data_IF_162043832658
#
_entry.id   IF_162043832658
#
_cell.length_a   1.000
_cell.length_b   1.000
_cell.length_c   1.000
_cell.angle_alpha   90.00
_cell.angle_beta   90.00
_cell.angle_gamma   90.00
#
_symmetry.space_group_name_H-M   'P 1'
#
loop_
_entity.id
_entity.type
_entity.pdbx_description
1 polymer ?
#
# COMPACT_ATOMS: atom_id res chain seq x y z
N UNK A 1 8.63 11.42 -15.69
CA UNK A 1 6.99 11.88 -14.68
C UNK A 1 6.28 10.17 -15.41
N UNK A 2 6.46 10.27 -16.80
CA UNK A 2 5.14 8.86 -16.74
C UNK A 2 5.87 7.57 -16.80
N UNK A 3 6.85 7.44 -16.22
CA UNK A 3 7.21 5.81 -15.58
C UNK A 3 6.74 5.56 -14.44
N UNK A 4 6.32 6.71 -13.10
CA UNK A 4 5.56 6.81 -11.92
C UNK A 4 4.10 5.83 -11.94
N UNK A 5 3.65 6.67 -12.58
CA UNK A 5 2.45 6.51 -12.91
C UNK A 5 1.70 5.02 -13.70
N UNK A 6 0.30 4.32 -13.20
CA UNK A 6 0.15 3.25 -13.89
C UNK A 6 -1.09 3.63 -14.72
N UNK A 7 -0.71 4.26 -16.04
CA UNK A 7 -1.63 4.61 -17.17
C UNK A 7 -2.93 3.00 -17.78
N UNK A 8 -4.09 3.18 -17.84
CA UNK A 8 -4.86 1.89 -18.31
C UNK A 8 -5.24 2.31 -18.93
N UNK A 9 -6.08 1.35 -20.24
CA UNK A 9 -7.13 1.74 -20.61
C UNK A 9 -8.84 1.48 -19.64
N UNK A 10 -9.70 2.50 -20.30
CA UNK A 10 -10.73 2.42 -19.35
C UNK A 10 -11.59 0.89 -19.34
N UNK A 11 -11.56 0.22 -20.67
CA UNK A 11 -12.13 -1.11 -20.23
C UNK A 11 -10.86 -2.35 -20.21
N UNK A 12 -9.86 -1.78 -19.45
CA UNK A 12 -9.30 -3.10 -18.59
C UNK A 12 -10.10 -3.67 -17.38
N UNK A 13 -10.39 -4.85 -17.45
CA UNK A 13 -10.93 -6.22 -16.62
C UNK A 13 -10.38 -5.72 -15.11
N UNK A 14 -11.21 -4.78 -13.95
CA UNK A 14 -10.83 -4.97 -12.69
C UNK A 14 -11.65 -5.16 -12.04
N UNK A 15 -12.40 -6.59 -12.26
CA UNK A 15 -13.58 -6.41 -11.32
C UNK A 15 -13.25 -7.61 -10.03
N UNK A 16 -11.44 -8.35 -10.06
CA UNK A 16 -11.39 -8.97 -9.23
C UNK A 16 -10.30 -8.08 -8.67
N UNK A 17 -10.10 -6.49 -8.59
CA UNK A 17 -9.91 -5.84 -7.52
C UNK A 17 -10.29 -5.81 -6.61
N UNK A 18 -9.58 -5.99 -5.01
CA UNK A 18 -10.38 -5.60 -3.99
C UNK A 18 -10.29 -4.13 -3.93
N UNK A 19 -11.57 -4.06 -3.42
CA UNK A 19 -12.18 -1.96 -3.17
C UNK A 19 -12.31 -1.68 -1.84
N UNK A 20 -11.36 -0.55 -1.40
CA UNK A 20 -11.90 0.06 0.18
C UNK A 20 -12.68 0.89 -0.11
N UNK A 21 -12.93 1.19 -1.27
CA UNK A 21 -14.19 2.18 -1.54
C UNK A 21 -15.07 2.05 -2.99
N UNK A 22 -16.44 2.03 -2.86
CA UNK A 22 -17.34 1.86 -4.49
C UNK A 22 -17.29 2.97 -5.68
N UNK A 23 -15.46 3.68 -5.12
CA UNK A 23 -15.42 4.48 -6.30
C UNK A 23 -14.43 3.83 -7.59
N UNK A 24 -14.93 4.25 -8.73
CA UNK A 24 -14.35 3.74 -9.88
C UNK A 24 -12.33 3.72 -9.61
N UNK A 25 -11.66 2.40 -10.20
CA UNK A 25 -10.51 2.05 -9.99
C UNK A 25 -9.67 3.49 -11.02
N UNK A 26 -10.32 4.09 -12.07
CA UNK A 26 -9.73 4.65 -13.12
C UNK A 26 -9.99 6.12 -12.84
N UNK A 27 -9.25 6.84 -12.75
CA UNK A 27 -9.76 7.99 -12.78
C UNK A 27 -9.06 9.10 -14.07
N UNK A 28 -10.15 9.43 -14.72
CA UNK A 28 -9.46 11.08 -16.32
C UNK A 28 -8.62 11.97 -15.49
N UNK A 29 -7.24 11.97 -15.69
CA UNK A 29 -6.76 13.03 -16.19
C UNK A 29 -6.48 13.48 -17.17
N UNK A 30 -6.59 15.33 -17.42
CA UNK A 30 -5.68 16.14 -18.29
C UNK A 30 -4.19 16.20 -18.07
N UNK A 31 -3.28 15.61 -19.36
CA UNK A 31 -2.13 15.86 -19.49
C UNK A 31 -1.28 16.89 -20.23
N UNK A 32 -0.40 17.50 -19.62
CA UNK A 32 0.11 18.78 -20.63
C UNK A 32 0.11 18.43 -21.49
N UNK A 33 0.01 17.29 -22.42
CA UNK A 33 -0.01 17.10 -23.97
C UNK A 33 -1.40 17.01 -24.62
N UNK A 34 -2.45 17.49 -23.90
CA UNK A 34 -3.17 17.98 -23.65
C UNK A 34 -4.38 16.08 -24.30
N UNK A 35 -3.36 14.89 -23.57
CA UNK A 35 -4.15 14.09 -23.54
C UNK A 35 -4.93 13.42 -22.68
N UNK A 36 -5.85 12.98 -22.89
CA UNK A 36 -6.97 12.71 -21.34
C UNK A 36 -5.95 10.50 -20.97
N UNK A 37 -5.67 10.56 -20.08
CA UNK A 37 -4.88 9.76 -19.26
C UNK A 37 -5.71 8.96 -17.72
N UNK A 38 -6.29 7.54 -18.05
CA UNK A 38 -7.20 7.13 -16.68
C UNK A 38 -6.25 6.40 -15.72
N UNK A 39 -5.78 6.98 -14.88
CA UNK A 39 -4.72 6.72 -13.56
C UNK A 39 -5.50 5.45 -12.70
N UNK A 40 -4.72 4.99 -12.07
CA UNK A 40 -4.99 4.32 -10.91
C UNK A 40 -5.54 5.12 -9.72
N UNK A 41 -6.64 5.09 -9.10
CA UNK A 41 -6.36 5.58 -7.89
C UNK A 41 -7.78 4.96 -7.08
N UNK A 42 -6.69 3.89 -6.13
CA UNK A 42 -7.42 3.38 -5.02
C UNK A 42 -8.41 3.21 -4.05
N UNK A 43 -7.95 4.57 -3.52
CA UNK A 43 -8.87 5.02 -2.47
C UNK A 43 -9.39 6.50 -2.80
N UNK A 44 -9.26 7.95 -3.67
CA UNK A 44 -9.88 8.86 -4.31
C UNK A 44 -9.06 9.38 -5.14
N UNK A 45 -9.82 10.16 -6.14
CA UNK A 45 -9.59 10.26 -7.14
C UNK A 45 -8.35 11.58 -7.41
N UNK A 46 -8.03 11.77 -5.94
CA UNK A 46 -6.28 13.04 -5.43
C UNK A 46 -5.54 12.24 -5.11
N UNK A 47 -5.42 10.65 -5.11
CA UNK A 47 -4.25 10.10 -4.71
C UNK A 47 -4.32 8.82 -6.01
N UNK A 48 -3.21 9.44 -6.98
CA UNK A 48 -2.54 8.81 -7.48
C UNK A 48 -1.87 7.42 -7.20
N UNK A 49 -2.46 6.12 -7.26
CA UNK A 49 -1.20 4.95 -7.01
C UNK A 49 0.01 5.01 -7.76
N UNK A 50 1.14 4.67 -6.96
CA UNK A 50 2.61 4.39 -7.53
C UNK A 50 2.90 3.53 -8.58
N UNK A 51 3.42 3.19 -9.38
CA UNK A 51 3.41 1.86 -10.25
C UNK A 51 4.99 1.17 -9.76
N UNK A 52 4.85 0.42 -8.67
CA UNK A 52 6.01 -0.54 -8.05
C UNK A 52 6.64 -1.44 -9.23
N UNK A 53 5.73 -1.74 -10.15
CA UNK A 53 6.03 -3.18 -11.23
C UNK A 53 7.67 -1.93 -12.04
N UNK A 54 7.59 -0.51 -11.86
CA UNK A 54 8.54 0.41 -12.72
C UNK A 54 10.11 0.26 -11.39
N UNK A 55 11.15 -0.18 -11.84
CA UNK A 55 12.16 -0.02 -10.90
C UNK A 55 12.80 0.97 -10.24
N UNK A 56 12.55 2.11 -11.40
CA UNK A 56 12.94 3.78 -11.01
C UNK A 56 12.04 4.06 -10.03
N UNK A 57 10.69 3.68 -10.00
CA UNK A 57 9.74 4.15 -8.74
C UNK A 57 10.22 3.44 -7.63
N UNK A 58 10.45 2.05 -7.54
CA UNK A 58 10.92 1.47 -6.15
C UNK A 58 12.69 1.98 -5.85
N UNK A 59 13.33 2.44 -6.64
CA UNK A 59 14.84 3.04 -6.34
C UNK A 59 14.20 4.67 -6.02
N UNK A 60 13.21 5.77 -6.62
CA UNK A 60 13.35 6.99 -5.71
C UNK A 60 12.60 6.79 -4.26
N UNK A 61 11.70 5.75 -4.30
CA UNK A 61 11.26 5.40 -2.51
C UNK A 61 12.36 4.81 -1.80
N UNK A 62 12.94 3.90 -2.26
CA UNK A 62 14.66 4.01 -1.48
C UNK A 62 15.15 4.89 -1.12
N UNK A 63 14.93 6.38 -2.39
CA UNK A 63 16.34 7.04 -1.45
C UNK A 63 15.27 8.25 -0.85
N UNK A 64 14.01 8.41 -1.07
CA UNK A 64 12.92 9.10 0.22
C UNK A 64 13.50 8.00 1.67
N UNK A 65 13.54 7.06 1.52
CA UNK A 65 13.63 5.77 2.81
C UNK A 65 15.41 6.42 3.39
N UNK A 66 16.00 6.53 2.63
CA UNK A 66 17.30 6.63 2.97
C UNK A 66 17.24 8.02 3.77
N UNK A 67 16.53 9.15 2.92
CA UNK A 67 16.46 10.60 3.40
C UNK A 67 15.90 10.66 4.77
N UNK A 68 15.02 9.63 4.56
CA UNK A 68 14.37 10.09 6.68
C UNK A 68 15.13 8.97 7.27
N UNK A 69 16.02 8.43 6.96
CA UNK A 69 16.48 7.60 8.13
C UNK A 69 18.25 8.25 8.67
N UNK A 70 18.73 9.45 7.34
CA UNK A 70 19.59 9.92 7.85
C UNK A 70 19.32 11.13 8.55
N UNK A 71 17.61 11.06 8.89
CA UNK A 71 17.56 12.40 9.83
C UNK A 71 17.13 11.69 11.13
N UNK A 72 17.41 10.85 11.40
CA UNK A 72 17.15 9.94 12.87
C UNK A 72 15.68 9.56 12.72
N UNK A 73 14.78 9.42 12.10
CA UNK A 73 13.31 9.47 11.56
C UNK A 73 12.98 7.91 11.29
N UNK A 74 12.12 7.38 12.33
CA UNK A 74 11.39 6.45 12.15
C UNK A 74 10.81 6.09 10.51
N UNK A 75 10.18 4.77 10.19
CA UNK A 75 9.69 4.72 9.33
C UNK A 75 8.13 4.29 9.35
N UNK A 76 6.95 4.99 8.91
CA UNK A 76 5.40 3.96 9.09
C UNK A 76 5.32 4.50 7.92
N UNK A 77 5.26 3.38 7.00
CA UNK A 77 4.86 2.72 5.24
C UNK A 77 3.22 3.22 5.82
N UNK A 78 2.39 4.51 4.80
CA UNK A 78 1.33 4.11 4.96
C UNK A 78 0.10 3.53 4.73
N UNK A 79 -0.96 3.90 5.33
CA UNK A 79 -2.14 2.53 5.86
C UNK A 79 -2.25 2.04 4.43
N UNK A 80 -1.84 1.71 3.47
CA UNK A 80 -1.93 1.33 1.89
C UNK A 80 -0.76 0.17 1.35
N UNK A 81 -0.05 -0.02 2.20
CA UNK A 81 0.90 -0.73 2.01
C UNK A 81 0.21 -2.70 1.36
N UNK A 82 -0.57 -3.03 1.49
CA UNK A 82 -1.30 -3.73 1.05
C UNK A 82 -1.66 -3.82 -0.56
N UNK A 83 -1.77 -2.86 -0.95
CA UNK A 83 -2.00 -2.01 -2.32
C UNK A 83 -1.17 -1.99 -2.96
N UNK A 84 0.59 -2.24 -2.69
CA UNK A 84 1.61 -1.42 -3.35
C UNK A 84 1.90 -1.85 -4.71
N UNK A 85 1.20 -3.43 -5.45
CA UNK A 85 1.75 -3.98 -6.24
C UNK A 85 0.38 -4.12 -7.12
N UNK A 86 0.43 -3.52 -8.17
CA UNK A 86 -0.97 -4.10 -9.22
C UNK A 86 -0.60 -4.96 -9.78
N UNK A 87 -1.36 -6.22 -10.36
CA UNK A 87 -1.19 -6.54 -11.12
C UNK A 87 -3.25 -6.88 -11.49
N UNK A 88 -3.87 -6.74 -12.87
CA UNK A 88 -5.00 -6.45 -13.61
C UNK A 88 -5.97 -8.07 -13.60
N UNK A 89 -6.64 -8.88 -13.42
CA UNK A 89 -7.31 -10.06 -12.99
C UNK A 89 -6.66 -10.42 -11.77
N UNK A 90 -6.11 -10.00 -10.44
CA UNK A 90 -5.75 -10.40 -8.82
C UNK A 90 -6.24 -9.53 -8.34
N UNK A 91 -6.54 -9.83 -6.91
CA UNK A 91 -6.85 -8.92 -6.27
C UNK A 91 -6.33 -7.61 -5.81
N UNK A 92 -5.26 -7.22 -6.36
CA UNK A 92 -4.23 -6.32 -6.33
C UNK A 92 -4.14 -5.67 -4.65
N UNK A 93 -4.26 -6.48 -3.60
CA UNK A 93 -4.17 -6.43 -2.38
C UNK A 93 -3.38 -7.83 -1.93
N UNK A 94 -2.45 -7.94 -0.69
CA UNK A 94 -1.29 -8.50 -0.51
C UNK A 94 -0.69 -9.37 -1.37
N UNK A 95 -0.54 -8.84 -2.57
CA UNK A 95 0.58 -9.77 -3.39
C UNK A 95 1.76 -10.17 -2.76
N UNK A 96 2.86 -11.45 -3.41
CA UNK A 96 3.58 -11.64 -2.72
C UNK A 96 5.09 -10.88 -3.41
N UNK A 97 4.48 -9.84 -4.55
CA UNK A 97 5.64 -8.88 -4.42
C UNK A 97 5.47 -7.68 -4.01
N UNK A 98 4.40 -7.22 -3.03
CA UNK A 98 4.15 -6.60 -2.07
C UNK A 98 4.86 -6.87 -0.85
N UNK A 99 4.22 -8.40 -0.18
CA UNK A 99 5.79 -8.59 0.67
C UNK A 99 6.77 -8.61 0.72
N UNK A 100 7.65 -8.53 -0.99
CA UNK A 100 9.06 -8.40 -0.90
C UNK A 100 9.48 -7.39 -0.82
N UNK A 101 8.74 -6.31 -1.34
CA UNK A 101 9.28 -4.78 -1.73
C UNK A 101 9.43 -4.35 0.03
N UNK A 102 8.32 -5.05 1.10
CA UNK A 102 8.36 -5.03 2.77
C UNK A 102 10.26 -5.41 3.08
N UNK A 103 10.28 -6.42 2.76
CA UNK A 103 11.54 -7.38 2.95
C UNK A 103 12.59 -6.77 2.51
N UNK A 104 12.61 -5.93 1.01
CA UNK A 104 13.48 -5.10 0.57
C UNK A 104 14.17 -3.99 1.40
N UNK A 105 13.18 -2.97 1.96
CA UNK A 105 13.24 -1.87 2.45
C UNK A 105 13.38 -2.45 4.07
N UNK A 106 12.89 -3.84 4.69
CA UNK A 106 13.56 -4.24 5.85
C UNK A 106 14.93 -4.37 5.40
N UNK A 107 15.46 -5.05 4.98
CA UNK A 107 16.81 -5.04 4.88
C UNK A 107 17.46 -4.13 5.04
N UNK A 108 17.41 -3.00 3.93
CA UNK A 108 17.86 -1.90 4.02
C UNK A 108 17.78 -0.97 4.74
N UNK A 109 16.92 -1.16 5.76
CA UNK A 109 16.91 -0.43 6.98
C UNK A 109 17.97 -1.18 8.40
N UNK A 110 17.72 -2.23 8.17
CA UNK A 110 18.52 -2.75 9.36
C UNK A 110 20.06 -2.85 8.93
N UNK A 111 20.62 -2.51 7.38
CA UNK A 111 21.98 -2.33 7.28
C UNK A 111 22.33 -0.90 7.39
N UNK A 112 20.94 0.11 7.06
CA UNK A 112 21.97 1.53 7.16
C UNK A 112 21.52 2.36 8.35
N UNK A 113 20.27 1.59 8.87
CA UNK A 113 20.18 2.47 10.48
C UNK A 113 19.44 1.26 11.77
N UNK A 114 20.69 0.76 12.15
CA UNK A 114 20.22 -0.08 13.03
C UNK A 114 19.32 -0.01 14.33
N UNK A 115 18.85 -0.31 14.42
CA UNK A 115 17.51 0.13 15.58
C UNK A 115 16.39 0.96 15.27
N UNK A 116 16.11 1.22 13.62
CA UNK A 116 14.72 1.82 13.42
C UNK A 116 14.35 0.78 13.56
N UNK A 117 12.32 0.93 13.29
CA UNK A 117 11.50 0.21 13.51
C UNK A 117 10.98 0.49 11.92
N UNK A 118 10.31 -0.62 11.33
CA UNK A 118 9.07 -0.18 10.14
C UNK A 118 7.60 -0.76 10.96
N UNK A 119 6.90 -0.42 10.32
CA UNK A 119 5.31 -0.32 11.41
C UNK A 119 4.78 -0.60 9.85
N UNK A 120 4.64 -1.99 9.75
CA UNK A 120 3.01 -1.91 8.49
C UNK A 120 1.91 -1.48 9.00
N UNK A 121 0.93 -0.93 8.23
CA UNK A 121 -0.38 -0.33 8.80
C UNK A 121 -1.47 -0.87 7.70
N UNK A 122 -2.02 -1.93 7.71
CA UNK A 122 -3.76 -2.29 6.98
C UNK A 122 -4.27 -2.65 8.05
N UNK A 123 -5.87 -2.02 7.24
CA UNK A 123 -6.81 -1.96 7.99
C UNK A 123 -8.03 -3.52 7.40
N UNK A 124 -7.06 -4.63 7.79
CA UNK A 124 -8.08 -6.03 7.16
C UNK A 124 -8.00 -6.70 7.92
N UNK A 125 -8.55 -7.99 7.66
CA UNK A 125 -8.46 -9.04 8.68
C UNK A 125 -7.20 -9.95 9.22
N UNK A 126 -7.59 -9.61 10.62
CA UNK A 126 -6.40 -10.68 11.74
C UNK A 126 -5.36 -11.42 10.59
N UNK A 127 -5.65 -12.37 10.35
CA UNK A 127 -4.84 -13.26 9.38
C UNK A 127 -3.80 -12.74 8.43
N UNK A 128 -4.26 -11.46 7.67
CA UNK A 128 -3.62 -11.07 6.17
C UNK A 128 -2.97 -9.69 6.83
N UNK A 129 -3.04 -9.50 8.05
CA UNK A 129 -2.28 -8.63 9.15
C UNK A 129 -0.94 -9.04 9.59
N UNK A 130 -1.29 -10.16 10.13
CA UNK A 130 0.12 -10.87 10.42
C UNK A 130 1.23 -11.49 9.55
N UNK A 131 0.33 -11.48 8.54
CA UNK A 131 1.62 -12.01 6.99
C UNK A 131 2.55 -11.41 6.96
N UNK A 132 1.72 -9.74 7.50
CA UNK A 132 3.13 -8.96 7.55
C UNK A 132 4.97 -9.02 8.19
N UNK A 133 4.58 -9.82 9.00
CA UNK A 133 5.76 -10.79 10.02
C UNK A 133 6.61 -11.35 9.39
N UNK A 134 6.26 -12.05 7.83
CA UNK A 134 7.00 -12.55 6.79
C UNK A 134 7.21 -14.41 7.79
N UNK A 135 8.45 -14.72 7.31
CA UNK A 135 8.48 -16.03 8.12
C UNK A 135 9.13 -16.12 9.70
N UNK A 136 8.44 -15.15 10.40
CA UNK A 136 9.03 -14.91 11.41
C UNK A 136 9.52 -13.54 11.78
N UNK A 137 10.46 -12.79 11.04
CA UNK A 137 11.16 -11.50 11.71
C UNK A 137 11.79 -10.84 10.36
N UNK A 138 11.23 -11.51 8.94
CA UNK A 138 12.10 -10.87 8.32
C UNK A 138 11.48 -10.02 7.23
N UNK A 139 10.26 -9.32 7.50
CA UNK A 139 9.20 -8.57 7.05
C UNK A 139 9.10 -7.01 7.64
N UNK A 140 7.83 -6.89 8.63
CA UNK A 140 7.84 -5.76 9.29
C UNK A 140 7.90 -6.38 10.68
N UNK A 141 8.91 -5.22 11.42
CA UNK A 141 9.33 -5.09 12.67
C UNK A 141 8.16 -5.49 13.93
N UNK A 142 6.97 -4.60 13.23
CA UNK A 142 5.28 -4.17 13.93
C UNK A 142 4.78 -4.20 12.94
N UNK A 143 3.14 -4.53 13.42
CA UNK A 143 2.24 -4.65 12.87
C UNK A 143 1.19 -3.68 12.87
N UNK A 144 0.39 -2.83 13.01
CA UNK A 144 -0.78 -2.18 13.48
C UNK A 144 -2.36 -2.48 13.13
N UNK A 145 -2.66 -3.19 13.98
CA UNK A 145 -4.19 -3.82 14.28
C UNK A 145 -5.05 -2.89 14.68
N UNK A 146 -6.45 -2.50 13.39
CA UNK A 146 -6.90 -1.82 13.84
C UNK A 146 -8.16 -2.60 14.43
N UNK A 147 -8.14 -3.13 15.53
CA UNK A 147 -9.26 -3.93 15.86
C UNK A 147 -9.23 -3.48 17.89
N UNK A 148 -10.08 -2.13 17.44
CA UNK A 148 -10.68 -1.71 18.36
C UNK A 148 -11.39 -0.18 18.43
N UNK A 149 -12.11 0.32 16.59
CA UNK A 149 -13.14 1.34 17.04
C UNK A 149 -14.58 0.43 16.37
N UNK A 150 -14.13 -0.56 15.46
CA UNK A 150 -15.70 -1.07 15.18
C UNK A 150 -16.22 -2.46 16.01
N UNK A 151 -15.49 -3.20 16.97
CA UNK A 151 -15.96 -3.96 17.73
C UNK A 151 -16.54 -3.13 19.09
N UNK A 152 -16.56 -1.69 19.43
CA UNK A 152 -16.95 -1.30 20.28
C UNK A 152 -19.00 -0.91 20.12
N UNK A 153 -19.28 -0.66 18.71
CA UNK A 153 -19.91 -0.15 18.15
C UNK A 153 -21.38 -1.19 18.37
N UNK A 154 -21.06 -2.31 18.23
CA UNK A 154 -21.43 -3.31 18.26
C UNK A 154 -22.18 -4.43 19.16
N UNK A 155 -21.33 -4.04 20.73
CA UNK A 155 -21.85 -4.66 21.49
C UNK A 155 -22.85 -3.72 22.47
N UNK A 156 -23.34 -2.95 21.91
CA UNK A 156 -24.80 -1.72 22.52
C UNK A 156 -25.93 -2.22 21.90
N UNK A 157 -26.11 -2.63 20.85
CA UNK A 157 -27.10 -3.06 20.41
C UNK A 157 -27.85 -4.16 20.63
N UNK A 158 -28.23 -4.59 21.62
CA UNK A 158 -29.39 -5.74 21.83
C UNK A 158 -29.08 -5.79 23.60
N UNK A 159 -30.24 -5.22 23.53
CA UNK A 159 -31.24 -5.04 25.08
C UNK A 159 -32.17 -4.45 25.10
N UNK A 160 -33.54 -4.66 24.44
CA UNK A 160 -34.54 -4.16 25.03
C UNK A 160 -35.83 -4.29 24.06
N UNK A 161 -36.66 -5.90 24.06
CA UNK A 161 -37.59 -6.43 23.69
C UNK A 161 -38.18 -7.36 24.97
#
# INVERSE_FOLDING_TARGET
MKIFLLPLIPQTDLSAVTRPRALPLLTPFQMDDNSTRHLWTTFSDDQIDLNYRSPEVLLAMVDILLCYLGKGRGIRPSGCVGFMWKEPGTSCIHLEKTHLIIKLLRSIIDNVAPGTVIITETNVPHKDNIAYFGEGDDEAHMVYQFLAAAAGAACGAKTER
#
